data_IF_221342630700
#
_entry.id   IF_221342630700
#
_cell.length_a   1.000
_cell.length_b   1.000
_cell.length_c   1.000
_cell.angle_alpha   90.00
_cell.angle_beta   90.00
_cell.angle_gamma   90.00
#
_symmetry.space_group_name_H-M   'P 1'
#
loop_
_entity.id
_entity.type
_entity.pdbx_description
1 polymer ?
#
# COMPACT_ATOMS: atom_id res chain seq x y z
N UNK A 1 57.94 -71.20 -22.26
CA UNK A 1 58.28 -70.51 -23.01
C UNK A 1 57.08 -70.10 -23.97
N UNK A 2 56.29 -69.27 -24.18
CA UNK A 2 55.00 -69.36 -25.20
C UNK A 2 54.16 -68.77 -24.64
N UNK A 3 54.00 -67.76 -23.65
CA UNK A 3 52.39 -67.14 -22.90
C UNK A 3 52.87 -65.92 -24.21
N UNK A 4 52.42 -65.61 -25.26
CA UNK A 4 52.40 -64.79 -26.13
C UNK A 4 51.83 -64.49 -27.48
N UNK A 5 50.80 -64.86 -27.26
CA UNK A 5 49.69 -64.82 -28.59
C UNK A 5 48.40 -64.28 -28.21
N UNK A 6 47.46 -64.07 -26.70
CA UNK A 6 46.54 -63.56 -26.18
C UNK A 6 46.28 -61.77 -26.56
N UNK A 7 47.99 -61.46 -26.15
CA UNK A 7 47.98 -59.50 -25.69
C UNK A 7 47.60 -59.45 -27.13
N UNK A 8 48.23 -59.75 -28.46
CA UNK A 8 47.36 -58.96 -29.66
C UNK A 8 46.50 -58.78 -30.65
N UNK A 9 45.15 -59.65 -29.65
CA UNK A 9 43.99 -59.60 -30.23
C UNK A 9 43.09 -58.08 -29.85
N UNK A 10 43.69 -57.78 -28.35
CA UNK A 10 42.88 -56.46 -28.06
C UNK A 10 43.50 -55.24 -28.39
N UNK A 11 44.27 -55.14 -29.55
CA UNK A 11 44.71 -54.20 -30.01
C UNK A 11 44.24 -52.98 -31.40
N UNK A 12 42.96 -53.97 -31.99
CA UNK A 12 42.37 -53.84 -33.41
C UNK A 12 40.58 -53.85 -32.64
N UNK A 13 40.39 -53.14 -31.87
CA UNK A 13 39.10 -52.48 -32.13
C UNK A 13 38.84 -51.52 -32.78
N UNK A 14 38.36 -51.48 -33.94
CA UNK A 14 38.32 -49.91 -34.92
C UNK A 14 36.96 -49.52 -33.72
N UNK A 15 37.22 -47.48 -33.37
CA UNK A 15 36.55 -46.98 -32.99
C UNK A 15 35.03 -47.25 -33.45
N UNK A 16 34.06 -47.77 -32.59
CA UNK A 16 32.86 -47.74 -32.81
C UNK A 16 31.95 -46.51 -32.52
N UNK A 17 31.31 -45.49 -33.48
CA UNK A 17 30.89 -44.77 -33.14
C UNK A 17 31.22 -43.89 -32.03
N UNK A 18 31.03 -42.41 -31.90
CA UNK A 18 30.94 -41.72 -30.90
C UNK A 18 29.95 -41.28 -30.47
N UNK A 19 28.57 -41.34 -30.87
CA UNK A 19 27.25 -41.20 -31.32
C UNK A 19 26.04 -41.88 -29.93
N UNK A 20 25.87 -43.17 -29.73
CA UNK A 20 25.32 -43.89 -29.12
C UNK A 20 25.94 -43.38 -27.81
N UNK A 21 26.66 -43.01 -27.28
CA UNK A 21 27.39 -42.88 -25.90
C UNK A 21 26.97 -41.26 -25.18
N UNK A 22 26.87 -40.45 -26.39
CA UNK A 22 26.14 -39.19 -25.64
C UNK A 22 24.87 -38.85 -25.58
N UNK A 23 23.66 -39.45 -26.54
CA UNK A 23 22.41 -40.10 -26.25
C UNK A 23 21.77 -40.53 -24.86
N UNK A 24 22.81 -42.06 -24.63
CA UNK A 24 22.63 -42.84 -23.61
C UNK A 24 22.70 -41.58 -22.73
N UNK A 25 23.79 -40.46 -22.35
CA UNK A 25 24.54 -39.72 -21.24
C UNK A 25 23.37 -39.01 -21.22
N UNK A 26 22.85 -38.33 -21.75
CA UNK A 26 21.95 -37.44 -22.18
C UNK A 26 20.61 -37.73 -21.52
N UNK A 27 19.96 -39.08 -21.91
CA UNK A 27 18.86 -39.34 -21.73
C UNK A 27 19.08 -39.98 -19.64
N UNK A 28 20.38 -40.57 -19.51
CA UNK A 28 21.05 -40.54 -17.81
C UNK A 28 20.85 -39.54 -16.73
N UNK A 29 21.22 -38.54 -17.65
CA UNK A 29 20.81 -36.87 -17.44
C UNK A 29 19.48 -36.33 -16.80
N UNK A 30 18.92 -36.28 -18.15
CA UNK A 30 17.48 -36.32 -17.50
C UNK A 30 16.75 -36.98 -16.54
N UNK A 31 16.42 -38.24 -16.73
CA UNK A 31 16.33 -39.09 -16.09
C UNK A 31 16.93 -38.78 -14.57
N UNK A 32 17.65 -38.85 -14.19
CA UNK A 32 18.33 -38.12 -13.16
C UNK A 32 17.70 -36.65 -12.49
N UNK A 33 17.73 -35.59 -13.43
CA UNK A 33 17.17 -34.42 -12.82
C UNK A 33 15.52 -34.57 -12.52
N UNK A 34 15.05 -35.51 -13.52
CA UNK A 34 13.57 -35.77 -12.97
C UNK A 34 13.20 -36.56 -11.68
N UNK A 35 14.69 -37.01 -11.45
CA UNK A 35 14.31 -38.10 -10.04
C UNK A 35 14.59 -36.99 -8.84
N UNK A 36 15.15 -35.86 -9.04
CA UNK A 36 15.79 -34.99 -8.02
C UNK A 36 14.43 -34.34 -7.81
N UNK A 37 13.69 -33.97 -9.12
CA UNK A 37 12.64 -33.37 -8.84
C UNK A 37 11.68 -33.22 -8.19
N UNK A 38 11.29 -34.96 -8.66
CA UNK A 38 9.92 -35.84 -7.74
C UNK A 38 10.55 -35.83 -6.19
N UNK A 39 11.35 -36.26 -6.17
CA UNK A 39 11.97 -36.18 -4.60
C UNK A 39 11.52 -34.65 -3.74
N UNK A 40 12.09 -34.02 -4.30
CA UNK A 40 11.51 -32.52 -4.01
C UNK A 40 10.29 -32.02 -3.86
N UNK A 41 9.48 -32.71 -5.28
CA UNK A 41 7.74 -33.01 -4.89
C UNK A 41 7.26 -33.65 -3.67
N UNK A 42 7.61 -35.12 -3.65
CA UNK A 42 7.60 -35.58 -2.68
C UNK A 42 7.93 -34.94 -1.32
N UNK A 43 9.29 -34.89 -1.06
CA UNK A 43 9.64 -34.23 0.17
C UNK A 43 8.80 -33.31 0.90
N UNK A 44 8.28 -32.55 -0.25
CA UNK A 44 7.37 -30.50 0.08
C UNK A 44 5.85 -30.90 0.08
N UNK A 45 5.85 -32.30 0.02
CA UNK A 45 3.63 -33.02 0.07
C UNK A 45 3.99 -33.40 1.24
N UNK A 46 4.92 -33.77 2.07
CA UNK A 46 4.64 -34.49 2.78
C UNK A 46 5.70 -34.00 4.68
N UNK A 47 6.42 -32.59 3.99
CA UNK A 47 7.13 -32.38 5.10
C UNK A 47 6.15 -31.45 5.75
N UNK A 48 5.44 -31.24 6.95
CA UNK A 48 4.49 -30.43 7.87
C UNK A 48 5.04 -28.85 7.73
N UNK A 49 5.91 -28.37 8.59
CA UNK A 49 6.38 -27.32 8.28
C UNK A 49 6.84 -26.34 7.79
N UNK A 50 7.36 -27.23 5.99
CA UNK A 50 7.28 -26.70 5.35
C UNK A 50 6.10 -26.41 4.11
N UNK A 51 4.90 -27.07 4.32
CA UNK A 51 3.83 -26.42 4.00
C UNK A 51 3.07 -25.51 4.67
N UNK A 52 3.14 -25.80 5.92
CA UNK A 52 3.10 -25.05 7.21
C UNK A 52 3.93 -23.37 6.66
N UNK A 53 5.09 -23.19 5.90
CA UNK A 53 5.55 -21.80 6.29
C UNK A 53 5.30 -21.17 4.69
N UNK A 54 5.15 -22.47 3.80
CA UNK A 54 5.59 -21.85 2.21
C UNK A 54 4.35 -21.33 1.86
N UNK A 55 2.99 -22.32 2.14
CA UNK A 55 1.76 -22.35 1.82
C UNK A 55 0.60 -21.65 2.54
N UNK A 56 0.58 -22.42 3.92
CA UNK A 56 -0.24 -21.99 4.63
C UNK A 56 -0.45 -20.84 5.34
N UNK A 57 0.78 -20.14 5.67
CA UNK A 57 1.41 -18.98 6.67
C UNK A 57 0.67 -17.96 5.27
N UNK A 58 1.36 -18.02 3.95
CA UNK A 58 0.86 -16.85 3.16
C UNK A 58 -0.25 -16.40 3.03
N UNK A 59 -1.37 -18.03 3.32
CA UNK A 59 -2.56 -17.59 2.54
C UNK A 59 -3.21 -17.11 3.62
N UNK A 60 -3.04 -17.23 4.73
CA UNK A 60 -3.82 -16.83 6.25
C UNK A 60 -3.54 -15.58 6.28
N UNK A 61 -2.50 -14.98 6.40
CA UNK A 61 -1.86 -13.34 5.97
C UNK A 61 -2.57 -12.23 5.21
N UNK A 62 -2.86 -13.57 3.45
CA UNK A 62 -3.16 -12.84 2.45
C UNK A 62 -5.33 -12.70 2.83
N UNK A 63 -5.68 -13.90 3.43
CA UNK A 63 -7.04 -13.64 3.58
C UNK A 63 -6.76 -12.25 4.76
N UNK A 64 -6.52 -12.67 5.67
CA UNK A 64 -6.36 -11.66 6.79
C UNK A 64 -6.26 -10.00 6.11
N UNK A 65 -5.41 -9.98 5.94
CA UNK A 65 -5.04 -8.43 5.03
C UNK A 65 -6.33 -8.30 4.12
N UNK A 66 -6.65 -8.96 3.31
CA UNK A 66 -8.07 -8.70 2.42
C UNK A 66 -9.49 -8.77 3.05
N UNK A 67 -9.62 -8.89 4.32
CA UNK A 67 -10.22 -8.79 5.60
C UNK A 67 -10.38 -7.57 6.20
N UNK A 68 -9.54 -7.26 6.54
CA UNK A 68 -9.18 -5.77 7.17
C UNK A 68 -9.62 -4.61 6.09
N UNK A 69 -9.15 -5.10 4.93
CA UNK A 69 -9.11 -4.32 3.87
C UNK A 69 -11.00 -3.93 2.78
N UNK A 70 -11.50 -4.93 3.27
CA UNK A 70 -12.65 -5.80 2.88
C UNK A 70 -13.85 -5.16 3.81
N UNK A 71 -12.91 -4.93 5.58
CA UNK A 71 -14.12 -4.68 6.82
C UNK A 71 -14.76 -3.31 6.85
N UNK A 72 -14.25 -2.45 5.97
CA UNK A 72 -14.91 -1.26 6.15
C UNK A 72 -16.79 -1.37 5.48
N UNK A 73 -17.54 -2.00 6.31
CA UNK A 73 -18.82 -2.13 6.77
C UNK A 73 -19.31 -1.09 6.61
N UNK A 74 -20.49 -1.23 5.42
CA UNK A 74 -21.45 -0.07 5.14
C UNK A 74 -21.57 1.27 6.35
N UNK A 75 -20.97 2.57 5.48
CA UNK A 75 -21.10 3.71 6.39
C UNK A 75 -22.11 3.97 6.15
N UNK A 76 -23.65 3.65 6.66
CA UNK A 76 -24.74 4.36 6.42
C UNK A 76 -24.43 5.57 6.46
N UNK A 77 -25.40 6.47 5.13
CA UNK A 77 -25.14 7.05 4.74
C UNK A 77 -25.99 8.54 5.71
N UNK A 78 -24.99 8.70 7.05
CA UNK A 78 -25.27 9.90 7.94
C UNK A 78 -25.86 11.26 6.79
N UNK A 79 -26.89 11.78 6.64
CA UNK A 79 -26.96 12.93 6.60
C UNK A 79 -26.79 13.59 7.07
N UNK A 80 -25.47 13.84 7.16
CA UNK A 80 -24.89 15.07 8.30
C UNK A 80 -25.15 16.52 7.62
N UNK A 81 -26.01 17.23 8.31
CA UNK A 81 -26.54 18.40 7.57
C UNK A 81 -25.93 19.57 7.89
N UNK A 82 -24.79 19.50 7.32
CA UNK A 82 -23.76 20.65 6.71
C UNK A 82 -24.13 21.74 6.49
N UNK A 83 -25.07 22.76 7.58
CA UNK A 83 -26.00 23.58 7.80
C UNK A 83 -25.45 24.71 9.02
N UNK A 84 -25.92 26.23 9.22
CA UNK A 84 -25.31 26.88 10.30
C UNK A 84 -26.71 26.23 11.75
N UNK A 85 -27.51 25.26 10.76
CA UNK A 85 -28.89 24.86 11.85
C UNK A 85 -28.17 23.88 12.87
N UNK A 86 -27.01 23.29 12.27
CA UNK A 86 -25.97 22.02 13.36
C UNK A 86 -25.67 22.91 14.05
N UNK A 87 -25.25 24.54 14.35
CA UNK A 87 -24.28 24.81 15.00
C UNK A 87 -24.87 25.07 16.70
N UNK A 88 -24.51 24.54 17.71
CA UNK A 88 -25.61 25.03 18.38
C UNK A 88 -25.64 26.23 18.92
N UNK A 89 -24.79 26.89 19.31
CA UNK A 89 -24.35 28.39 19.60
C UNK A 89 -22.97 29.01 18.78
N UNK A 90 -23.21 30.30 18.31
CA UNK A 90 -22.44 30.91 17.70
C UNK A 90 -22.29 32.18 17.65
N UNK A 91 -21.09 33.14 17.06
CA UNK A 91 -21.37 34.28 16.91
C UNK A 91 -20.86 34.56 15.04
N UNK A 92 -21.63 35.20 14.68
CA UNK A 92 -21.14 36.05 12.94
C UNK A 92 -20.77 37.00 13.18
N UNK A 93 -20.25 37.89 12.71
CA UNK A 93 -19.19 39.01 12.46
C UNK A 93 -19.38 40.29 11.15
N UNK A 94 -20.16 41.17 11.59
CA UNK A 94 -20.09 42.14 10.29
C UNK A 94 -19.29 43.08 10.43
N UNK A 95 -18.67 43.34 9.51
CA UNK A 95 -17.69 44.51 9.71
C UNK A 95 -18.16 45.75 8.33
N UNK A 96 -18.64 46.55 9.14
CA UNK A 96 -19.50 47.81 8.39
C UNK A 96 -18.77 49.13 8.21
N UNK A 97 -17.41 49.29 8.22
CA UNK A 97 -16.98 50.91 8.65
C UNK A 97 -17.65 52.23 7.92
N UNK A 98 -18.33 52.28 6.68
CA UNK A 98 -18.86 53.49 6.34
C UNK A 98 -20.48 52.91 6.66
N UNK A 99 -20.97 51.86 6.96
CA UNK A 99 -22.82 52.12 8.00
C UNK A 99 -23.75 51.34 6.59
N UNK A 100 -23.14 51.19 5.48
CA UNK A 100 -23.73 50.77 4.01
C UNK A 100 -25.02 50.08 4.56
N UNK A 101 -26.15 50.52 4.55
CA UNK A 101 -27.36 49.56 4.69
C UNK A 101 -27.55 48.28 3.82
N UNK A 102 -27.01 48.24 2.33
CA UNK A 102 -27.82 47.43 1.93
C UNK A 102 -27.40 45.94 2.01
N UNK A 103 -25.96 46.00 2.06
CA UNK A 103 -25.54 44.61 2.62
C UNK A 103 -25.79 44.09 3.58
N UNK A 104 -25.52 44.71 4.35
CA UNK A 104 -25.75 44.70 5.93
C UNK A 104 -27.25 43.84 6.32
N UNK A 105 -28.22 44.79 5.63
CA UNK A 105 -29.85 44.32 5.62
C UNK A 105 -29.88 43.08 4.89
N UNK A 106 -29.51 42.51 4.22
CA UNK A 106 -29.12 41.25 3.37
C UNK A 106 -28.57 40.14 4.18
N UNK A 107 -27.26 40.38 4.97
CA UNK A 107 -26.54 39.43 6.07
C UNK A 107 -27.44 39.01 6.97
N UNK A 108 -27.89 40.34 7.51
CA UNK A 108 -28.82 40.02 8.84
C UNK A 108 -29.92 39.55 8.62
N UNK A 109 -30.81 39.59 7.42
CA UNK A 109 -31.57 38.84 6.97
C UNK A 109 -31.56 37.10 6.56
N UNK A 110 -30.23 36.99 5.75
CA UNK A 110 -29.63 35.54 5.85
C UNK A 110 -29.49 35.08 7.01
N UNK A 111 -28.88 35.70 8.15
CA UNK A 111 -28.81 35.03 9.58
C UNK A 111 -29.65 34.50 10.27
N UNK A 112 -30.80 36.13 10.40
CA UNK A 112 -32.18 35.39 11.06
C UNK A 112 -32.74 34.24 10.81
N UNK A 113 -32.48 33.35 10.05
CA UNK A 113 -32.55 31.86 9.71
C UNK A 113 -32.19 30.96 10.71
N UNK A 114 -31.45 31.58 11.13
CA UNK A 114 -30.48 31.19 11.98
C UNK A 114 -30.28 31.30 13.77
N UNK A 115 -31.39 31.01 14.39
CA UNK A 115 -31.72 32.25 15.84
C UNK A 115 -30.99 31.81 16.94
N UNK A 116 -29.88 30.72 16.52
CA UNK A 116 -28.93 30.12 17.34
C UNK A 116 -27.60 30.76 17.52
N UNK A 117 -27.72 31.54 16.24
CA UNK A 117 -26.04 32.39 15.57
C UNK A 117 -26.46 34.10 15.97
N UNK A 118 -25.38 34.86 16.99
CA UNK A 118 -25.60 35.84 17.37
C UNK A 118 -25.48 36.85 16.08
N UNK A 119 -25.29 37.83 15.35
CA UNK A 119 -24.87 38.47 14.48
C UNK A 119 -24.45 40.24 15.60
N UNK A 120 -22.81 40.53 15.30
CA UNK A 120 -22.61 40.98 15.82
C UNK A 120 -21.83 42.17 14.69
N UNK A 121 -22.44 43.48 15.24
CA UNK A 121 -22.24 44.58 14.12
C UNK A 121 -21.13 45.47 14.62
N UNK A 122 -19.82 45.54 13.69
CA UNK A 122 -18.66 46.33 13.84
C UNK A 122 -18.63 47.38 12.84
N UNK A 123 -18.06 49.01 13.06
CA UNK A 123 -18.01 49.97 12.87
C UNK A 123 -16.40 50.25 12.10
N UNK A 124 -15.53 49.04 12.34
CA UNK A 124 -14.39 49.72 11.91
C UNK A 124 -13.75 48.50 11.22
N UNK A 125 -12.58 48.87 10.66
CA UNK A 125 -11.79 48.04 9.61
C UNK A 125 -10.73 47.36 9.74
N UNK A 126 -10.62 47.08 11.52
CA UNK A 126 -9.35 46.02 12.32
C UNK A 126 -10.34 44.78 12.72
N UNK A 127 -10.27 43.87 11.76
CA UNK A 127 -10.37 42.96 11.96
C UNK A 127 -10.51 42.12 13.29
N UNK A 128 -8.75 42.29 13.12
CA UNK A 128 -7.60 41.16 14.38
C UNK A 128 -8.14 41.92 15.52
N UNK A 129 -8.67 43.20 15.89
CA UNK A 129 -8.89 43.79 17.32
C UNK A 129 -10.35 43.21 17.76
N UNK A 130 -11.00 42.69 16.86
CA UNK A 130 -12.41 42.58 17.52
C UNK A 130 -12.77 41.18 17.02
N UNK A 131 -11.93 40.64 16.99
CA UNK A 131 -12.28 38.78 16.74
C UNK A 131 -12.07 38.75 18.27
N UNK A 132 -13.54 37.74 18.90
CA UNK A 132 -13.63 37.44 20.35
C UNK A 132 -12.60 36.19 19.85
N UNK A 133 -11.49 35.94 21.12
CA UNK A 133 -11.37 34.47 21.74
C UNK A 133 -12.56 33.74 22.59
N UNK A 134 -13.09 34.57 23.24
CA UNK A 134 -13.92 34.43 24.18
C UNK A 134 -15.55 32.92 23.55
N UNK A 135 -16.16 32.32 24.29
CA UNK A 135 -17.15 31.67 23.88
C UNK A 135 -18.09 32.08 23.97
N UNK A 136 -19.04 32.10 22.92
CA UNK A 136 -19.21 31.68 21.89
C UNK A 136 -18.39 31.66 20.48
N UNK A 137 -17.76 31.12 20.64
CA UNK A 137 -17.13 31.39 18.91
C UNK A 137 -17.60 31.93 17.81
N UNK A 138 -16.50 32.46 17.22
CA UNK A 138 -17.07 33.31 16.01
C UNK A 138 -17.30 32.20 15.31
N UNK A 139 -17.87 31.75 13.90
CA UNK A 139 -18.78 30.76 13.24
C UNK A 139 -18.27 31.33 12.22
N UNK A 140 -18.35 33.17 11.67
CA UNK A 140 -17.36 32.99 10.03
C UNK A 140 -17.91 35.22 10.00
N UNK A 141 -17.34 35.37 9.28
CA UNK A 141 -17.37 36.99 9.18
C UNK A 141 -17.89 37.77 8.07
N UNK A 142 -18.08 38.73 7.80
CA UNK A 142 -18.56 39.19 6.57
C UNK A 142 -17.19 41.24 6.99
N UNK A 143 -16.62 41.44 5.74
CA UNK A 143 -15.61 42.47 5.78
C UNK A 143 -16.44 43.27 4.43
N UNK A 144 -16.74 44.39 4.62
CA UNK A 144 -17.46 45.31 3.65
C UNK A 144 -16.20 46.02 3.13
N UNK A 145 -15.42 46.06 2.33
CA UNK A 145 -14.05 47.06 1.99
C UNK A 145 -14.80 47.63 0.88
N UNK A 146 -14.13 48.82 0.37
CA UNK A 146 -14.36 49.92 -0.80
C UNK A 146 -13.04 49.96 -1.51
N UNK A 147 -12.97 49.34 -2.87
CA UNK A 147 -12.01 49.82 -3.53
C UNK A 147 -12.53 51.07 -4.39
N UNK A 148 -11.52 51.70 -4.56
CA UNK A 148 -11.27 52.76 -5.52
C UNK A 148 -11.32 52.74 -6.90
N UNK A 149 -12.22 51.84 -8.09
CA UNK A 149 -11.91 51.72 -8.78
C UNK A 149 -11.30 53.51 -9.79
N UNK A 150 -10.68 52.78 -10.45
CA UNK A 150 -9.43 53.74 -11.19
C UNK A 150 -9.92 54.23 -12.60
N UNK A 151 -11.35 54.38 -12.90
CA UNK A 151 -12.16 55.05 -13.86
C UNK A 151 -13.80 55.28 -13.25
N UNK A 152 -13.79 56.56 -13.48
CA UNK A 152 -14.84 57.00 -13.78
C UNK A 152 -16.33 57.52 -12.46
N UNK A 153 -15.56 57.23 -11.28
CA UNK A 153 -16.74 58.07 -10.11
C UNK A 153 -17.39 56.58 -9.37
N UNK A 154 -17.14 55.66 -9.92
CA UNK A 154 -18.24 53.92 -9.23
C UNK A 154 -17.03 53.68 -8.11
N UNK A 155 -17.45 53.62 -7.44
CA UNK A 155 -17.13 53.10 -5.90
C UNK A 155 -17.49 51.07 -6.28
N UNK A 156 -16.10 50.65 -6.40
CA UNK A 156 -16.34 49.18 -6.68
C UNK A 156 -16.63 48.61 -5.11
N UNK A 157 -17.49 47.97 -4.86
CA UNK A 157 -17.81 47.20 -3.34
C UNK A 157 -16.85 45.70 -3.46
N UNK A 158 -15.96 45.82 -2.49
CA UNK A 158 -15.07 44.02 -2.33
C UNK A 158 -15.96 43.38 -1.21
N UNK A 159 -16.41 42.35 -1.09
CA UNK A 159 -16.81 41.54 0.37
C UNK A 159 -16.21 40.01 0.62
N UNK A 160 -15.54 40.63 1.03
CA UNK A 160 -14.64 39.24 2.05
C UNK A 160 -14.94 38.66 2.83
N UNK A 161 -15.18 37.48 2.83
CA UNK A 161 -15.87 36.46 3.63
C UNK A 161 -14.77 35.60 4.73
N UNK A 162 -14.70 35.35 5.60
CA UNK A 162 -13.72 35.10 6.34
C UNK A 162 -14.55 33.69 7.80
N UNK A 163 -13.85 32.67 7.07
CA UNK A 163 -14.49 31.79 8.30
C UNK A 163 -13.05 31.12 8.82
N UNK A 164 -13.19 31.03 10.03
CA UNK A 164 -12.23 30.02 11.39
C UNK A 164 -11.78 28.76 10.68
N UNK A 165 -10.44 28.23 10.69
CA UNK A 165 -10.56 27.00 10.18
C UNK A 165 -11.18 25.98 11.52
N UNK A 166 -11.02 26.47 12.85
CA UNK A 166 -11.90 25.37 13.74
C UNK A 166 -13.16 24.67 13.44
N UNK A 167 -13.86 26.00 12.62
CA UNK A 167 -15.21 25.26 12.04
C UNK A 167 -15.32 24.23 11.21
N UNK A 168 -15.86 23.38 11.36
CA UNK A 168 -16.21 21.88 10.39
C UNK A 168 -16.84 22.50 9.54
N UNK A 169 -16.51 22.14 8.12
CA UNK A 169 -17.07 22.37 6.85
C UNK A 169 -16.89 23.89 6.28
N UNK A 170 -16.23 24.96 7.26
CA UNK A 170 -16.11 26.16 7.02
C UNK A 170 -16.27 26.64 5.45
N UNK A 171 -15.16 26.55 4.40
CA UNK A 171 -15.87 26.31 2.99
C UNK A 171 -17.27 26.30 2.72
N UNK A 172 -17.84 24.92 3.20
CA UNK A 172 -19.34 24.65 2.64
C UNK A 172 -20.29 25.53 3.28
N UNK A 173 -19.80 26.06 4.62
CA UNK A 173 -20.87 27.24 5.22
C UNK A 173 -20.14 28.17 4.70
N UNK A 174 -19.46 28.86 4.24
CA UNK A 174 -19.40 30.11 3.09
C UNK A 174 -20.12 29.90 1.88
N UNK A 175 -19.77 29.20 1.41
CA UNK A 175 -20.91 29.06 -0.19
C UNK A 175 -22.07 29.00 0.25
N UNK A 176 -22.18 28.48 1.30
CA UNK A 176 -24.53 28.71 1.48
C UNK A 176 -24.11 29.92 1.53
N UNK A 177 -23.27 30.74 2.72
CA UNK A 177 -23.77 32.17 2.86
C UNK A 177 -23.99 33.19 1.62
N UNK A 178 -22.53 33.15 0.66
CA UNK A 178 -22.69 33.50 -0.22
C UNK A 178 -23.58 33.40 -1.23
N UNK A 179 -24.14 32.12 -1.59
CA UNK A 179 -24.87 31.61 -2.18
C UNK A 179 -26.77 32.76 -1.51
N UNK A 180 -27.02 32.38 -0.41
CA UNK A 180 -27.93 32.61 0.43
C UNK A 180 -28.15 34.32 0.19
N UNK A 181 -27.02 34.89 0.36
CA UNK A 181 -27.08 36.75 -0.01
C UNK A 181 -27.22 37.00 -1.17
N UNK A 182 -26.53 36.34 -2.42
CA UNK A 182 -26.17 36.75 -3.89
C UNK A 182 -28.27 35.82 -4.24
N UNK A 183 -28.32 35.51 -4.13
CA UNK A 183 -30.29 34.56 -3.88
C UNK A 183 -31.34 36.08 -3.31
N UNK A 184 -31.00 36.50 -2.35
CA UNK A 184 -31.67 37.85 -1.47
C UNK A 184 -31.06 38.86 -2.29
N UNK A 185 -30.62 39.03 -3.14
CA UNK A 185 -29.86 40.37 -4.19
C UNK A 185 -30.75 40.44 -5.27
N UNK A 186 -31.68 39.76 -5.61
CA UNK A 186 -32.60 39.52 -6.52
C UNK A 186 -31.62 39.04 -7.80
N UNK A 187 -30.56 38.76 -7.69
CA UNK A 187 -29.75 37.85 -8.72
C UNK A 187 -29.99 36.46 -8.86
N UNK A 188 -31.13 35.54 -9.68
CA UNK A 188 -31.42 34.42 -10.04
C UNK A 188 -31.77 33.37 -8.70
N UNK A 189 -32.78 33.28 -8.95
CA UNK A 189 -33.28 32.12 -8.25
C UNK A 189 -32.61 30.98 -8.38
N UNK A 190 -31.47 30.44 -7.27
CA UNK A 190 -30.43 29.54 -7.52
C UNK A 190 -30.99 28.52 -5.64
N UNK A 191 -31.56 27.83 -5.81
CA UNK A 191 -31.09 26.70 -4.56
C UNK A 191 -30.23 26.21 -4.78
N UNK A 192 -29.38 26.03 -4.22
CA UNK A 192 -27.90 24.84 -4.40
C UNK A 192 -28.05 24.35 -3.04
N UNK A 193 -28.64 22.99 -3.32
CA UNK A 193 -29.06 21.48 -2.96
C UNK A 193 -27.72 20.96 -2.77
N UNK A 194 -26.95 21.25 -1.83
CA UNK A 194 -25.58 20.70 -1.89
C UNK A 194 -25.65 19.23 -1.26
N UNK A 195 -25.70 17.82 -2.49
CA UNK A 195 -25.71 16.65 -2.18
C UNK A 195 -24.85 16.03 -2.04
N UNK A 196 -24.00 16.02 -0.67
CA UNK A 196 -22.70 15.22 -0.61
C UNK A 196 -22.80 14.17 -1.06
N UNK A 197 -22.44 12.87 -1.76
CA UNK A 197 -21.91 11.92 -1.96
C UNK A 197 -20.64 11.78 -1.10
N UNK A 198 -20.80 10.67 -0.15
CA UNK A 198 -19.66 10.31 0.38
C UNK A 198 -19.18 9.54 -0.69
N UNK A 199 -18.14 9.72 -0.85
CA UNK A 199 -16.92 8.88 -1.79
C UNK A 199 -16.34 8.32 -0.55
N UNK A 200 -16.78 6.77 -0.37
CA UNK A 200 -15.73 5.90 0.31
C UNK A 200 -14.32 6.49 0.03
N UNK A 201 -13.85 6.70 0.97
CA UNK A 201 -12.39 6.81 0.66
C UNK A 201 -12.13 5.19 1.67
N UNK A 202 -11.63 4.56 0.45
CA UNK A 202 -11.72 3.17 0.50
C UNK A 202 -10.51 2.63 1.42
N UNK A 203 -9.26 3.86 1.85
CA UNK A 203 -8.32 3.40 2.52
C UNK A 203 -7.92 4.89 3.21
N UNK A 204 -8.13 4.09 4.80
CA UNK A 204 -7.31 4.83 5.79
C UNK A 204 -5.83 4.99 5.67
N UNK A 205 -6.00 6.15 5.97
CA UNK A 205 -4.06 6.81 6.10
C UNK A 205 -3.49 5.41 7.14
N UNK A 206 -3.76 4.43 8.07
CA UNK A 206 -3.22 3.57 8.57
C UNK A 206 -3.01 2.51 7.83
N UNK A 207 -4.24 2.43 6.75
CA UNK A 207 -4.44 0.53 6.02
C UNK A 207 -3.34 1.22 5.20
N UNK A 208 -2.69 2.16 4.53
CA UNK A 208 -1.96 2.74 3.58
C UNK A 208 -0.56 2.28 4.18
N UNK A 209 -0.27 1.92 5.23
CA UNK A 209 1.10 1.78 5.88
C UNK A 209 1.31 0.55 6.62
N UNK A 210 -0.09 0.14 7.18
CA UNK A 210 -0.24 -1.53 7.58
C UNK A 210 -0.34 -2.41 6.03
N UNK A 211 -0.87 -2.36 5.69
CA UNK A 211 -0.97 -3.35 4.42
C UNK A 211 0.70 -3.75 4.04
N UNK A 212 1.46 -2.69 3.08
CA UNK A 212 2.83 -2.96 2.95
C UNK A 212 3.39 -3.81 4.03
N UNK A 213 3.46 -3.40 4.73
CA UNK A 213 4.17 -3.94 5.92
C UNK A 213 3.89 -5.53 6.41
N UNK A 214 2.22 -6.06 6.03
CA UNK A 214 1.94 -7.11 6.39
C UNK A 214 2.58 -8.15 5.15
N UNK A 215 2.41 -7.55 3.93
CA UNK A 215 2.30 -7.98 2.59
C UNK A 215 4.04 -8.30 2.60
N UNK A 216 5.10 -7.40 3.33
CA UNK A 216 6.22 -7.42 3.39
C UNK A 216 6.39 -9.11 4.27
N UNK A 217 6.13 -9.00 5.54
CA UNK A 217 6.36 -9.85 6.35
C UNK A 217 5.64 -11.35 5.81
N UNK A 218 5.39 -11.25 5.00
CA UNK A 218 4.24 -12.51 4.16
C UNK A 218 5.72 -12.94 3.27
N UNK A 219 6.23 -12.10 2.65
CA UNK A 219 7.14 -12.23 1.49
C UNK A 219 8.36 -12.64 2.27
N UNK A 220 9.14 -12.19 3.56
CA UNK A 220 10.26 -12.82 4.69
C UNK A 220 9.82 -13.90 4.74
N UNK A 221 8.53 -14.39 5.06
CA UNK A 221 8.38 -15.92 5.79
C UNK A 221 8.66 -16.81 4.77
N UNK A 222 8.09 -16.77 3.35
CA UNK A 222 8.54 -17.62 2.17
C UNK A 222 9.82 -17.72 2.09
N UNK A 223 10.30 -16.49 1.57
CA UNK A 223 11.55 -16.36 1.32
C UNK A 223 12.62 -17.21 2.49
N UNK A 224 12.64 -17.37 3.92
CA UNK A 224 13.40 -17.62 4.79
C UNK A 224 13.01 -19.86 4.58
N UNK A 225 11.53 -19.89 4.43
CA UNK A 225 11.49 -21.04 4.32
C UNK A 225 12.03 -21.80 3.50
N UNK A 226 12.75 -21.55 2.18
CA UNK A 226 13.27 -22.12 0.63
C UNK A 226 15.18 -22.83 1.76
N UNK A 227 15.51 -22.26 2.89
CA UNK A 227 16.11 -23.05 4.02
C UNK A 227 15.99 -24.16 4.38
N UNK A 228 14.96 -24.69 4.65
CA UNK A 228 14.63 -25.79 5.47
C UNK A 228 14.67 -26.89 4.93
N UNK A 229 14.81 -27.38 2.86
CA UNK A 229 14.85 -28.23 2.65
C UNK A 229 16.53 -28.55 2.65
N UNK A 230 17.25 -27.44 2.11
CA UNK A 230 19.05 -27.57 1.92
C UNK A 230 19.21 -27.43 3.32
N UNK A 231 19.07 -27.23 4.04
CA UNK A 231 19.60 -27.33 5.88
C UNK A 231 19.48 -29.01 6.23
N UNK A 232 17.90 -29.09 6.01
CA UNK A 232 18.01 -30.84 6.48
C UNK A 232 18.58 -31.41 6.20
N UNK A 233 18.62 -31.55 4.38
CA UNK A 233 19.53 -32.48 3.01
C UNK A 233 21.25 -32.78 3.83
N UNK A 234 21.44 -31.41 4.48
CA UNK A 234 22.15 -31.43 4.73
C UNK A 234 22.88 -31.74 6.48
N UNK A 235 21.84 -31.25 7.03
CA UNK A 235 22.12 -32.38 8.63
C UNK A 235 21.87 -33.69 8.68
N UNK A 236 21.09 -34.28 7.89
CA UNK A 236 20.50 -35.89 7.32
C UNK A 236 22.23 -36.07 6.61
N UNK A 237 23.27 -35.16 6.28
CA UNK A 237 24.18 -36.02 5.19
C UNK A 237 23.77 -36.62 3.91
N UNK A 238 22.09 -36.83 3.78
CA UNK A 238 21.61 -37.17 2.75
C UNK A 238 22.53 -36.55 1.29
N UNK A 239 22.51 -35.11 0.96
CA UNK A 239 23.14 -34.30 -0.26
C UNK A 239 24.97 -35.46 -0.62
N UNK A 240 25.18 -35.64 0.76
CA UNK A 240 26.83 -36.17 0.26
C UNK A 240 26.20 -37.60 -0.08
N UNK A 241 25.33 -38.40 -0.14
CA UNK A 241 25.21 -39.74 -0.15
C UNK A 241 24.41 -39.53 -1.87
N UNK A 242 23.88 -38.55 -2.04
CA UNK A 242 23.53 -37.91 -3.78
C UNK A 242 24.92 -37.91 -4.85
N UNK A 243 25.45 -37.32 -3.80
CA UNK A 243 26.84 -37.10 -4.95
C UNK A 243 27.77 -38.34 -4.74
N UNK A 244 27.96 -39.28 -3.86
CA UNK A 244 28.54 -40.33 -4.09
C UNK A 244 27.68 -41.14 -4.94
N UNK A 245 26.27 -41.33 -4.94
CA UNK A 245 25.63 -42.10 -6.36
C UNK A 245 25.91 -40.97 -7.74
N UNK A 246 26.80 -41.01 -8.10
CA UNK A 246 27.57 -39.86 -9.11
C UNK A 246 26.41 -39.08 -9.72
N UNK A 247 25.56 -38.12 -8.66
CA UNK A 247 25.19 -36.87 -8.89
C UNK A 247 25.96 -35.67 -8.83
N UNK A 248 26.01 -34.66 -10.07
CA UNK A 248 27.19 -33.48 -10.14
C UNK A 248 26.55 -32.50 -9.04
N UNK A 249 27.62 -31.86 -8.84
CA UNK A 249 27.08 -31.25 -7.24
C UNK A 249 25.99 -29.96 -8.32
N UNK A 250 26.37 -29.70 -9.15
CA UNK A 250 25.87 -28.71 -10.46
C UNK A 250 24.47 -29.17 -10.56
N UNK A 251 23.86 -30.20 -11.39
CA UNK A 251 22.74 -30.62 -11.67
C UNK A 251 21.89 -30.55 -10.59
N UNK A 252 22.46 -30.75 -9.01
CA UNK A 252 21.84 -30.60 -7.47
C UNK A 252 21.42 -29.13 -7.26
N UNK A 253 22.01 -28.50 -7.38
CA UNK A 253 21.77 -27.30 -7.26
C UNK A 253 21.10 -26.15 -8.56
N UNK A 254 21.18 -26.71 -9.79
CA UNK A 254 20.04 -26.09 -10.46
C UNK A 254 19.15 -26.67 -10.43
N UNK A 255 18.75 -27.98 -10.15
CA UNK A 255 17.53 -28.33 -10.13
C UNK A 255 16.55 -27.98 -8.97
N UNK A 256 17.59 -28.15 -7.39
CA UNK A 256 17.18 -26.97 -6.79
C UNK A 256 16.45 -25.62 -7.16
N UNK A 257 17.38 -24.99 -7.51
CA UNK A 257 17.02 -23.63 -7.95
C UNK A 257 15.59 -23.34 -9.19
N UNK A 258 15.21 -24.40 -10.27
CA UNK A 258 14.29 -24.19 -11.06
C UNK A 258 13.18 -25.14 -9.89
N UNK A 259 13.29 -25.89 -9.55
CA UNK A 259 12.00 -26.24 -8.21
C UNK A 259 11.62 -25.15 -7.77
N UNK A 260 12.76 -24.75 -6.70
CA UNK A 260 12.28 -23.13 -5.70
C UNK A 260 11.60 -21.83 -6.52
N UNK A 261 12.27 -21.73 -7.75
CA UNK A 261 11.82 -20.44 -8.72
C UNK A 261 9.92 -20.79 -8.89
N UNK A 262 9.76 -22.40 -9.20
CA UNK A 262 8.74 -22.68 -9.70
C UNK A 262 7.30 -22.52 -8.69
N UNK A 263 7.70 -23.37 -6.97
CA UNK A 263 6.83 -22.84 -5.97
C UNK A 263 6.42 -21.79 -5.64
N UNK A 264 7.96 -20.98 -5.63
CA UNK A 264 7.75 -19.17 -5.74
C UNK A 264 6.66 -18.88 -6.29
N UNK A 265 6.72 -18.78 -7.81
CA UNK A 265 6.04 -17.81 -8.56
C UNK A 265 4.41 -18.86 -8.08
N UNK A 266 4.38 -19.93 -7.78
CA UNK A 266 3.15 -20.69 -7.45
C UNK A 266 2.45 -20.08 -6.34
N UNK A 267 3.08 -19.96 -5.46
CA UNK A 267 2.68 -19.75 -4.32
C UNK A 267 2.59 -17.88 -4.30
N UNK A 268 3.55 -17.35 -4.90
CA UNK A 268 3.12 -15.62 -5.13
C UNK A 268 1.54 -15.46 -6.40
N UNK A 269 1.38 -16.19 -6.90
CA UNK A 269 0.20 -16.16 -7.92
C UNK A 269 -1.28 -16.51 -6.84
N UNK A 270 -0.74 -17.70 -6.10
CA UNK A 270 -1.84 -18.11 -4.84
C UNK A 270 -2.20 -16.62 -4.02
N UNK A 271 -1.52 -16.28 -3.63
CA UNK A 271 -1.30 -14.63 -3.11
C UNK A 271 -2.52 -13.83 -3.70
N UNK A 272 -1.66 -13.66 -5.01
CA UNK A 272 -2.51 -12.43 -5.98
C UNK A 272 -4.31 -13.12 -6.26
N UNK A 273 -4.12 -14.19 -6.45
CA UNK A 273 -5.75 -14.77 -6.41
C UNK A 273 -6.39 -14.31 -5.62
N UNK A 274 -5.49 -14.62 -4.34
CA UNK A 274 -6.91 -14.35 -3.23
C UNK A 274 -7.04 -12.87 -2.92
N UNK A 275 -6.32 -11.76 -3.34
CA UNK A 275 -6.03 -10.00 -3.27
C UNK A 275 -7.29 -9.72 -4.46
N UNK A 276 -7.23 -10.34 -5.71
CA UNK A 276 -7.66 -10.43 -6.78
C UNK A 276 -9.69 -10.99 -6.13
N UNK A 277 -9.71 -11.76 -5.25
CA UNK A 277 -11.08 -12.00 -4.69
C UNK A 277 -11.37 -10.47 -4.21
N UNK A 278 -10.75 -9.66 -3.01
CA UNK A 278 -11.36 -8.73 -2.53
C UNK A 278 -11.05 -7.76 -3.23
N UNK A 279 -11.11 -7.57 -4.27
CA UNK A 279 -11.50 -6.04 -5.53
C UNK A 279 -9.85 -5.78 -5.69
N UNK A 280 -9.11 -6.50 -5.04
CA UNK A 280 -7.59 -5.22 -5.02
C UNK A 280 -6.97 -5.50 -6.26
N UNK A 281 -6.81 -5.28 -7.30
CA UNK A 281 -6.47 -5.44 -8.68
C UNK A 281 -4.99 -4.32 -7.82
N UNK A 282 -4.02 -5.41 -8.53
CA UNK A 282 -2.30 -4.63 -8.81
C UNK A 282 -1.99 -4.74 -9.71
N UNK A 283 -1.01 -3.42 -10.55
CA UNK A 283 -0.33 -3.58 -11.56
C UNK A 283 0.41 -5.06 -12.18
N UNK A 284 0.62 -5.76 -13.01
CA UNK A 284 0.91 -6.53 -13.44
C UNK A 284 2.52 -6.40 -12.99
N UNK A 285 3.20 -5.33 -13.13
CA UNK A 285 4.82 -5.03 -12.39
C UNK A 285 4.81 -5.26 -10.78
N UNK A 286 3.58 -5.07 -10.15
CA UNK A 286 3.55 -5.70 -8.65
C UNK A 286 4.19 -7.13 -8.35
N UNK A 287 3.20 -7.57 -9.26
CA UNK A 287 3.79 -8.93 -8.92
C UNK A 287 4.87 -9.68 -9.79
N UNK A 288 5.41 -9.00 -10.72
CA UNK A 288 6.95 -9.24 -11.41
C UNK A 288 8.21 -8.87 -10.22
N UNK A 289 7.92 -8.54 -9.51
CA UNK A 289 8.37 -7.31 -8.47
C UNK A 289 8.61 -7.97 -7.47
N UNK A 290 7.25 -8.52 -7.01
CA UNK A 290 6.85 -9.72 -5.79
C UNK A 290 7.86 -11.09 -6.04
N UNK A 291 7.51 -11.47 -7.09
CA UNK A 291 8.28 -12.83 -7.29
C UNK A 291 9.65 -12.85 -8.07
N UNK A 292 10.36 -11.80 -8.30
CA UNK A 292 11.79 -11.29 -8.71
C UNK A 292 12.68 -11.30 -7.19
N UNK A 293 11.64 -10.63 -6.09
CA UNK A 293 12.41 -10.68 -4.98
C UNK A 293 12.34 -11.80 -4.08
N UNK A 294 11.43 -13.19 -4.78
CA UNK A 294 11.32 -14.34 -3.90
C UNK A 294 12.96 -14.91 -4.41
N UNK A 295 12.62 -14.62 -5.71
CA UNK A 295 13.88 -15.29 -6.87
C UNK A 295 15.75 -14.80 -6.47
N UNK A 296 15.89 -13.46 -6.10
CA UNK A 296 17.16 -12.42 -5.68
C UNK A 296 17.55 -12.82 -4.46
N UNK A 297 16.60 -13.40 -3.30
CA UNK A 297 16.67 -14.14 -2.17
C UNK A 297 16.94 -15.96 -1.90
N UNK A 298 16.49 -16.48 -3.40
CA UNK A 298 17.28 -17.61 -3.02
C UNK A 298 18.97 -18.49 -2.92
N UNK A 299 19.49 -17.57 -3.13
CA UNK A 299 20.82 -17.38 -3.48
C UNK A 299 21.37 -17.28 -1.98
N UNK A 300 20.72 -16.39 -1.15
CA UNK A 300 21.26 -16.23 0.07
C UNK A 300 20.74 -17.26 1.22
N UNK A 301 19.42 -17.83 0.70
CA UNK A 301 19.09 -18.96 1.66
C UNK A 301 19.76 -20.15 1.08
N UNK A 302 20.23 -20.04 -0.03
CA UNK A 302 21.51 -21.39 -0.13
C UNK A 302 22.74 -21.28 0.70
N UNK A 303 23.39 -20.20 1.11
CA UNK A 303 24.66 -19.48 1.38
C UNK A 303 24.33 -19.88 3.12
N UNK A 304 23.24 -19.16 3.93
CA UNK A 304 22.87 -19.41 4.98
C UNK A 304 22.37 -21.01 5.19
N UNK A 305 22.02 -21.63 4.51
CA UNK A 305 21.86 -23.27 4.85
C UNK A 305 22.95 -23.90 4.75
N UNK A 306 23.90 -23.38 3.98
CA UNK A 306 25.37 -23.90 4.25
C UNK A 306 25.88 -23.79 5.58
N UNK A 307 25.98 -22.47 5.85
CA UNK A 307 26.60 -22.04 7.01
C UNK A 307 26.14 -22.73 8.24
N UNK A 308 24.64 -22.65 8.39
CA UNK A 308 24.63 -23.20 9.64
C UNK A 308 23.93 -24.98 9.70
N UNK A 309 24.70 -25.60 10.09
CA UNK A 309 24.00 -26.55 10.13
C UNK A 309 22.78 -27.31 11.12
N UNK A 310 21.75 -26.20 11.88
CA UNK A 310 20.70 -25.95 12.37
C UNK A 310 19.86 -25.47 11.07
N UNK A 311 18.11 -26.31 10.94
CA UNK A 311 17.37 -25.82 10.17
C UNK A 311 16.60 -24.64 11.17
N UNK A 312 16.20 -24.83 12.18
CA UNK A 312 15.76 -23.73 12.35
C UNK A 312 16.82 -22.35 12.93
N UNK A 313 17.80 -22.60 13.11
CA UNK A 313 18.71 -21.87 13.46
C UNK A 313 18.86 -20.74 11.62
N UNK A 314 18.63 -21.19 10.58
CA UNK A 314 19.02 -20.67 9.23
C UNK A 314 17.61 -20.01 9.22
N UNK A 315 16.28 -20.98 9.40
CA UNK A 315 15.67 -20.32 9.09
C UNK A 315 15.24 -18.76 10.15
N UNK A 316 15.77 -18.88 11.09
CA UNK A 316 15.36 -17.56 12.32
C UNK A 316 16.46 -16.67 11.75
N UNK A 317 17.75 -16.99 11.46
CA UNK A 317 18.68 -16.32 11.03
C UNK A 317 18.32 -15.32 10.10
N UNK A 318 17.49 -15.74 8.76
CA UNK A 318 17.14 -14.98 7.69
C UNK A 318 15.86 -14.17 7.53
N UNK A 319 14.97 -13.97 8.53
CA UNK A 319 13.93 -13.63 9.12
C UNK A 319 14.23 -12.46 9.58
N UNK A 320 15.36 -12.44 10.93
CA UNK A 320 15.91 -11.22 11.38
C UNK A 320 16.78 -10.71 10.49
N UNK A 321 17.61 -10.96 9.71
CA UNK A 321 18.54 -10.44 8.46
C UNK A 321 17.52 -9.90 7.72
N UNK A 322 16.54 -10.55 6.79
CA UNK A 322 15.67 -9.27 6.22
C UNK A 322 14.63 -8.58 6.88
N UNK A 323 14.05 -9.05 8.05
CA UNK A 323 13.49 -7.80 8.66
C UNK A 323 14.20 -6.47 9.00
N UNK A 324 15.21 -6.69 9.63
CA UNK A 324 16.34 -5.51 9.70
C UNK A 324 16.80 -4.54 8.48
N UNK A 325 16.92 -5.37 7.27
CA UNK A 325 17.35 -4.20 6.06
C UNK A 325 16.19 -4.19 5.58
N UNK A 326 14.78 -3.92 6.16
CA UNK A 326 13.35 -3.70 5.56
C UNK A 326 13.12 -2.12 6.19
N UNK A 327 13.48 -2.45 7.46
CA UNK A 327 12.88 -1.14 8.27
C UNK A 327 13.58 0.37 8.35
N UNK A 328 14.82 0.23 7.21
CA UNK A 328 15.50 1.52 6.89
C UNK A 328 14.68 2.29 5.89
N UNK A 329 14.18 1.26 4.81
CA UNK A 329 13.33 1.24 3.18
C UNK A 329 12.28 1.81 4.11
N UNK A 330 11.43 1.37 4.92
CA UNK A 330 10.13 1.91 5.72
C UNK A 330 10.14 2.94 6.12
N UNK A 331 11.28 3.34 6.76
CA UNK A 331 11.31 4.62 7.50
C UNK A 331 11.60 5.97 6.18
N UNK A 332 12.31 5.42 5.60
CA UNK A 332 12.64 6.26 4.07
C UNK A 332 11.51 6.96 3.56
N UNK A 333 10.30 6.25 3.24
CA UNK A 333 8.93 6.20 2.71
C UNK A 333 8.60 7.06 3.52
N UNK A 334 8.14 6.79 4.59
CA UNK A 334 7.52 7.14 5.98
C UNK A 334 8.28 9.33 5.55
N UNK A 335 9.38 9.43 5.61
CA UNK A 335 9.98 10.87 5.38
C UNK A 335 10.42 11.26 4.28
N UNK A 336 9.91 10.65 3.17
CA UNK A 336 9.52 11.36 1.70
C UNK A 336 8.09 11.65 1.19
N UNK A 337 6.93 11.35 2.03
CA UNK A 337 5.66 12.00 1.80
C UNK A 337 5.69 12.92 2.10
N UNK A 338 5.42 13.94 0.99
CA UNK A 338 5.16 15.35 1.30
C UNK A 338 4.20 15.63 2.17
N UNK A 339 4.35 16.42 3.06
CA UNK A 339 3.23 17.18 4.06
C UNK A 339 2.08 17.33 3.23
N UNK A 340 1.23 17.56 3.39
CA UNK A 340 -0.26 18.06 2.62
C UNK A 340 -0.16 19.58 3.20
N UNK A 341 0.18 20.40 1.57
CA UNK A 341 0.51 22.04 1.66
C UNK A 341 -0.62 22.37 1.61
N UNK A 342 -1.00 22.68 3.22
CA UNK A 342 -2.04 23.73 3.59
C UNK A 342 -1.81 25.27 2.80
N UNK A 343 -2.75 25.84 2.59
CA UNK A 343 -3.24 26.80 1.99
C UNK A 343 -3.45 27.14 0.52
N UNK A 344 -5.02 26.95 0.09
CA UNK A 344 -5.56 27.41 -0.90
C UNK A 344 -6.27 28.70 -0.24
N UNK A 345 -5.46 29.80 -0.57
CA UNK A 345 -6.44 30.97 -1.36
C UNK A 345 -7.20 31.16 -2.30
N UNK A 346 -8.54 30.79 -2.41
CA UNK A 346 -8.87 31.39 -3.68
C UNK A 346 -9.19 32.45 -3.31
N UNK A 347 -8.54 33.53 -4.46
CA UNK A 347 -8.88 34.98 -4.90
C UNK A 347 -10.32 35.34 -5.44
#
# INVERSE_FOLDING_TARGET
MGEATEVKRCTEMEPLGSEPASEFRGCLFMWRFIFLLWKKIMLSLFHFPLILSQVLLPIFVAIYLGSILSGDLEVPSVKVKHSFASIPRGRFLLFNPKNESTVSTLVMRVMHKYPQIEVLVFRSENVKLFWPMDWPWVVGAVVIKEVASNGMGAVAKEIEYLFPRYVFHSDLLMMQVVSDVYFMSGGLKMSVGFEMRLRKEKYDRSDFVLAPFIMMLTHILITSSFTIIPAEEQNSHFKHLQIMTGVSPCLYWFATLIYDIFVAFLVCLIVLFILFFFDWSFSFSFYLLAALYCVINLPLAYLVSTLLSTTGIAFLFLVIFQSLAFIPLFLADGMLQPPVRNFRCLL
#
